data_IF_979143309508
#
_entry.id   IF_979143309508
#
_cell.length_a   1.000
_cell.length_b   1.000
_cell.length_c   1.000
_cell.angle_alpha   90.00
_cell.angle_beta   90.00
_cell.angle_gamma   90.00
#
_symmetry.space_group_name_H-M   'P 1'
#
loop_
_entity.id
_entity.type
_entity.pdbx_description
1 polymer ?
#
# COMPACT_ATOMS: atom_id res chain seq x y z
N UNK A 1 -21.70 5.41 -19.10
CA UNK A 1 -21.84 6.36 -19.80
C UNK A 1 -20.72 7.14 -18.61
N UNK A 2 -20.51 6.61 -17.04
CA UNK A 2 -19.52 7.14 -16.67
C UNK A 2 -18.01 6.64 -16.50
N UNK A 3 -18.09 5.90 -17.12
CA UNK A 3 -16.30 5.13 -17.29
C UNK A 3 -15.33 5.83 -18.59
N UNK A 4 -16.32 5.71 -19.29
CA UNK A 4 -15.93 7.03 -20.79
C UNK A 4 -15.33 8.37 -20.06
N UNK A 5 -16.11 9.25 -19.42
CA UNK A 5 -15.59 10.17 -19.04
C UNK A 5 -14.85 10.14 -18.02
N UNK A 6 -14.08 9.67 -16.85
CA UNK A 6 -13.00 9.66 -16.14
C UNK A 6 -11.72 9.02 -17.13
N UNK A 7 -12.08 8.40 -18.48
CA UNK A 7 -11.04 8.48 -19.05
C UNK A 7 -10.37 9.22 -19.56
N UNK A 8 -11.61 9.93 -20.44
CA UNK A 8 -11.02 11.51 -20.86
C UNK A 8 -10.46 12.61 -19.81
N UNK A 9 -10.83 12.53 -18.74
CA UNK A 9 -10.35 13.70 -17.67
C UNK A 9 -9.42 12.77 -17.46
N UNK A 10 -9.15 12.19 -17.12
CA UNK A 10 -6.87 11.56 -16.81
C UNK A 10 -6.18 11.32 -18.71
N UNK A 11 -6.72 11.62 -19.70
CA UNK A 11 -6.30 11.61 -21.35
C UNK A 11 -5.60 13.12 -21.07
N UNK A 12 -7.07 13.98 -20.87
CA UNK A 12 -6.41 15.37 -20.77
C UNK A 12 -5.41 16.14 -19.52
N UNK A 13 -5.96 15.32 -18.40
CA UNK A 13 -4.76 15.24 -17.36
C UNK A 13 -2.84 14.91 -18.09
N UNK A 14 -3.02 13.77 -18.49
CA UNK A 14 -1.82 13.20 -19.49
C UNK A 14 -1.47 14.22 -20.31
N UNK A 15 -2.36 14.73 -21.02
CA UNK A 15 -2.09 15.73 -22.27
C UNK A 15 -1.31 17.06 -21.73
N UNK A 16 -2.25 17.52 -20.71
CA UNK A 16 -1.65 18.86 -20.13
C UNK A 16 -0.22 18.82 -19.11
N UNK A 17 0.44 17.57 -18.55
CA UNK A 17 1.55 16.93 -18.30
C UNK A 17 2.09 16.39 -19.06
N UNK A 18 1.81 16.38 -20.75
CA UNK A 18 3.15 15.57 -21.49
C UNK A 18 4.72 15.51 -21.32
N UNK A 19 4.83 17.40 -21.40
CA UNK A 19 6.34 17.98 -21.04
C UNK A 19 6.62 18.15 -20.05
N UNK A 20 5.88 18.10 -18.54
CA UNK A 20 5.95 18.39 -17.36
C UNK A 20 7.10 17.74 -16.40
N UNK A 21 8.34 18.60 -16.06
CA UNK A 21 9.56 18.21 -15.75
C UNK A 21 9.36 16.97 -14.29
N UNK A 22 8.67 17.23 -13.68
CA UNK A 22 8.01 16.82 -12.53
C UNK A 22 6.87 15.92 -12.22
N UNK A 23 6.01 15.66 -13.31
CA UNK A 23 4.60 15.12 -13.36
C UNK A 23 4.33 14.33 -14.88
N UNK A 24 3.95 12.82 -14.44
CA UNK A 24 3.74 12.12 -15.53
C UNK A 24 2.86 11.17 -15.17
N UNK A 25 2.09 11.01 -16.29
CA UNK A 25 0.96 9.86 -16.05
C UNK A 25 1.03 9.03 -17.48
N UNK A 26 0.68 7.48 -16.76
CA UNK A 26 0.86 6.49 -17.42
C UNK A 26 0.08 5.89 -17.48
N UNK A 27 -0.89 6.06 -18.33
CA UNK A 27 -2.42 5.34 -18.95
C UNK A 27 -2.53 4.04 -19.60
N UNK A 28 -1.65 3.54 -18.71
CA UNK A 28 -1.39 1.92 -19.61
C UNK A 28 -1.04 0.63 -18.84
N UNK A 29 -1.38 -0.63 -18.95
CA UNK A 29 -0.87 -1.47 -18.29
C UNK A 29 0.47 -2.07 -18.47
N UNK A 30 1.56 -1.65 -17.72
CA UNK A 30 2.54 -1.99 -18.21
C UNK A 30 3.86 -3.16 -16.87
N UNK A 31 3.79 -4.07 -16.88
CA UNK A 31 4.40 -4.88 -15.52
C UNK A 31 6.01 -4.83 -15.14
N UNK A 32 6.81 -4.05 -16.24
CA UNK A 32 7.97 -4.27 -16.13
C UNK A 32 8.37 -2.80 -15.70
N UNK A 33 7.60 -1.82 -15.90
CA UNK A 33 7.36 0.04 -15.29
C UNK A 33 6.51 -0.07 -14.57
N UNK A 34 5.43 -0.99 -13.41
CA UNK A 34 5.45 -1.00 -12.03
C UNK A 34 6.31 -1.24 -11.12
N UNK A 35 7.34 -2.09 -11.45
CA UNK A 35 8.56 -2.51 -10.84
C UNK A 35 9.63 -1.44 -10.67
N UNK A 36 9.70 -0.64 -11.97
CA UNK A 36 10.60 0.55 -11.95
C UNK A 36 9.81 1.34 -11.30
N UNK A 37 8.93 1.91 -11.42
CA UNK A 37 7.76 2.62 -10.55
C UNK A 37 8.24 2.67 -8.49
N UNK A 38 7.66 0.71 -8.37
CA UNK A 38 7.90 0.78 -6.94
C UNK A 38 9.33 1.35 -6.57
N UNK A 39 10.40 0.69 -6.99
CA UNK A 39 12.10 1.01 -7.23
C UNK A 39 12.53 2.25 -7.28
N UNK A 40 11.98 2.96 -7.83
CA UNK A 40 12.19 4.71 -7.82
C UNK A 40 11.89 5.43 -7.42
N UNK A 41 10.12 4.78 -6.55
CA UNK A 41 9.46 6.49 -5.40
C UNK A 41 9.93 6.20 -4.11
N UNK A 42 10.01 7.04 -3.71
CA UNK A 42 10.34 7.37 -2.07
C UNK A 42 8.77 7.25 -1.27
N UNK A 43 7.80 7.44 -2.16
CA UNK A 43 6.26 7.46 -1.01
C UNK A 43 5.70 6.92 -2.86
N UNK A 44 4.22 6.21 -1.98
CA UNK A 44 3.37 5.32 -2.75
C UNK A 44 2.49 5.34 -1.81
N UNK A 45 1.00 5.99 -2.63
CA UNK A 45 -0.52 7.00 -2.03
C UNK A 45 -0.89 5.53 -2.49
N UNK A 46 -1.65 4.96 -1.35
CA UNK A 46 -3.12 3.78 -1.93
C UNK A 46 -4.16 4.46 -0.87
N UNK A 47 -5.17 5.83 -1.77
CA UNK A 47 -6.10 6.76 -1.04
C UNK A 47 -7.76 5.74 -1.12
N UNK A 48 -7.37 4.50 -1.36
CA UNK A 48 -8.82 3.76 -1.87
C UNK A 48 -10.45 3.89 -0.79
N UNK A 49 -11.31 3.74 -1.23
CA UNK A 49 -11.94 4.14 -0.93
C UNK A 49 -12.89 2.59 -0.26
N UNK A 50 -12.59 2.03 -0.87
CA UNK A 50 -12.41 0.43 -0.28
C UNK A 50 -11.55 -0.20 -0.49
N UNK A 51 -10.69 -1.22 0.52
CA UNK A 51 -9.74 -1.84 -0.35
C UNK A 51 -9.92 -3.52 0.67
N UNK A 52 -10.02 -4.55 0.16
CA UNK A 52 -10.55 -5.78 0.30
C UNK A 52 -8.69 -6.68 1.34
N UNK A 53 -7.58 -6.13 0.56
CA UNK A 53 -6.35 -7.03 0.81
C UNK A 53 -5.44 -5.74 1.09
N UNK A 54 -5.45 -5.35 -0.55
CA UNK A 54 -4.52 -4.36 -0.90
C UNK A 54 -3.15 -5.08 -1.40
N UNK A 55 -2.31 -5.11 -1.96
CA UNK A 55 -1.16 -6.08 -2.13
C UNK A 55 -0.04 -4.70 -2.61
N UNK A 56 -0.38 -3.66 -3.12
CA UNK A 56 0.82 -2.68 -3.79
C UNK A 56 1.58 -1.92 -2.72
N UNK A 57 1.03 -1.94 -1.32
CA UNK A 57 1.42 -1.16 -0.25
C UNK A 57 2.67 -2.50 0.21
N UNK A 58 2.26 -3.61 0.12
CA UNK A 58 3.17 -4.91 0.48
C UNK A 58 4.47 -4.65 -0.69
N UNK A 59 3.96 -4.35 -1.32
CA UNK A 59 4.77 -4.49 -2.89
C UNK A 59 6.03 -2.79 -2.59
N UNK A 60 5.16 -1.85 -2.45
CA UNK A 60 6.11 -0.85 -2.30
C UNK A 60 6.57 -1.07 -1.32
N UNK A 61 6.27 -1.04 0.30
CA UNK A 61 7.68 -1.34 1.05
C UNK A 61 8.83 -2.50 0.85
N UNK A 62 8.37 -3.29 -0.07
CA UNK A 62 9.59 -4.09 -0.01
C UNK A 62 10.57 -4.04 -1.09
N UNK A 63 9.90 -2.65 -1.77
CA UNK A 63 10.90 -2.00 -3.01
C UNK A 63 11.49 -0.59 -2.09
N UNK A 64 11.08 -0.25 -0.61
CA UNK A 64 11.84 0.91 -0.30
C UNK A 64 11.06 2.19 -0.07
N UNK A 65 9.48 1.96 -1.01
CA UNK A 65 8.52 3.04 -0.92
C UNK A 65 7.50 3.15 0.32
N UNK A 66 8.06 4.41 0.92
CA UNK A 66 7.27 4.36 2.09
C UNK A 66 5.57 4.38 1.86
N UNK A 67 4.39 3.64 2.36
CA UNK A 67 3.42 3.88 2.15
C UNK A 67 2.80 4.96 2.84
N UNK A 68 1.16 5.61 1.69
CA UNK A 68 0.56 6.78 2.55
C UNK A 68 -0.89 6.08 2.06
N UNK A 69 -1.45 5.50 3.27
CA UNK A 69 -2.82 4.90 2.95
C UNK A 69 -3.87 5.26 3.75
N UNK A 70 -5.18 5.15 3.21
CA UNK A 70 -6.28 5.26 3.84
C UNK A 70 -6.30 4.17 4.97
N UNK A 71 -7.23 4.23 5.82
CA UNK A 71 -7.45 3.33 7.26
C UNK A 71 -8.80 2.42 6.15
N UNK A 72 -8.52 1.26 5.30
CA UNK A 72 -9.78 0.72 5.25
C UNK A 72 -9.64 -0.61 4.81
N UNK A 73 -10.19 -1.14 5.34
CA UNK A 73 -10.23 -3.27 4.78
C UNK A 73 -8.71 -3.24 5.01
N UNK A 74 -7.90 -3.97 3.73
CA UNK A 74 -6.41 -4.71 4.81
C UNK A 74 -5.36 -3.74 4.50
N UNK A 75 -5.82 -2.28 3.86
CA UNK A 75 -5.09 -1.37 4.55
C UNK A 75 -4.34 -1.09 5.67
N UNK A 76 -5.39 -1.15 6.66
CA UNK A 76 -6.00 -0.88 8.27
C UNK A 76 -5.21 -2.17 9.23
N UNK A 77 -4.48 -3.73 8.28
CA UNK A 77 -4.14 -4.13 8.82
C UNK A 77 -2.31 -4.16 8.54
N UNK A 78 -2.49 -3.40 7.67
CA UNK A 78 -0.87 -3.42 6.44
C UNK A 78 -0.21 -2.49 7.19
N UNK A 79 -0.95 -1.05 7.15
CA UNK A 79 0.11 0.71 6.87
C UNK A 79 -0.26 0.73 8.32
N UNK A 80 0.60 1.25 9.41
CA UNK A 80 0.84 1.69 10.63
C UNK A 80 1.57 3.35 10.36
N UNK A 81 0.92 3.95 11.25
CA UNK A 81 1.25 5.66 11.29
C UNK A 81 2.58 5.57 11.97
N UNK A 82 3.58 5.98 11.22
CA UNK A 82 4.25 6.69 12.18
C UNK A 82 4.38 7.57 13.49
N UNK A 83 3.38 8.43 12.89
CA UNK A 83 3.01 9.70 14.28
C UNK A 83 2.20 9.32 15.47
N UNK A 84 1.44 7.91 14.98
CA UNK A 84 0.68 7.41 16.17
C UNK A 84 1.38 6.22 17.61
N UNK A 85 1.46 7.53 18.34
CA UNK A 85 1.77 7.06 20.03
C UNK A 85 1.31 5.50 20.59
N UNK A 86 0.44 5.48 19.98
CA UNK A 86 -0.55 4.47 20.42
C UNK A 86 -0.18 3.08 19.97
N UNK A 87 0.53 2.82 18.87
CA UNK A 87 1.51 2.08 17.84
C UNK A 87 2.37 1.96 18.53
N UNK A 88 3.48 0.72 18.75
CA UNK A 88 4.76 -0.07 19.12
C UNK A 88 4.85 0.19 17.82
N UNK A 89 6.39 1.12 17.94
CA UNK A 89 7.36 1.67 17.27
C UNK A 89 7.60 0.71 16.47
N UNK A 90 8.18 -0.57 16.45
CA UNK A 90 8.38 -1.89 15.58
C UNK A 90 7.05 -2.23 14.86
N UNK A 91 5.71 -1.71 14.84
CA UNK A 91 5.11 -1.88 13.65
C UNK A 91 4.46 -0.73 12.97
N UNK A 92 4.84 -0.02 13.21
CA UNK A 92 4.84 1.73 12.64
C UNK A 92 5.53 1.68 10.94
N UNK A 93 4.74 1.61 10.01
CA UNK A 93 5.52 1.44 8.50
C UNK A 93 5.23 2.05 7.31
N UNK A 94 4.54 3.63 7.81
CA UNK A 94 3.73 4.78 7.33
C UNK A 94 3.34 5.53 7.48
N UNK A 95 2.64 6.05 6.76
CA UNK A 95 1.26 7.74 7.06
C UNK A 95 -0.17 6.94 6.59
N UNK A 96 -0.90 7.41 7.52
CA UNK A 96 -2.20 7.07 7.26
C UNK A 96 -3.50 8.18 7.34
N UNK A 97 -4.61 8.14 6.92
CA UNK A 97 -5.40 8.74 7.36
C UNK A 97 -6.71 8.24 7.11
N UNK A 98 -7.91 8.98 7.50
CA UNK A 98 -9.01 8.52 8.34
C UNK A 98 -10.16 8.47 6.78
N UNK A 99 -10.72 9.74 6.90
CA UNK A 99 -11.25 10.33 6.22
C UNK A 99 -11.15 10.21 4.39
N UNK A 100 -12.22 10.20 3.76
CA UNK A 100 -11.96 9.88 2.23
C UNK A 100 -12.24 11.32 1.55
N UNK A 101 -11.48 12.22 1.79
CA UNK A 101 -11.43 13.25 1.38
C UNK A 101 -10.24 14.33 1.67
N UNK A 102 -10.02 15.35 0.72
CA UNK A 102 -8.72 16.24 0.49
C UNK A 102 -8.22 16.28 1.98
N UNK A 103 -8.83 16.99 2.71
CA UNK A 103 -8.14 17.47 4.06
C UNK A 103 -7.18 16.03 4.79
N UNK A 104 -7.91 15.07 4.70
CA UNK A 104 -7.29 13.57 5.57
C UNK A 104 -6.04 13.24 4.46
N UNK A 105 -6.03 13.48 3.23
CA UNK A 105 -4.71 12.70 2.15
C UNK A 105 -4.02 14.23 2.69
N UNK A 106 -4.44 15.34 2.63
CA UNK A 106 -3.24 16.57 2.42
C UNK A 106 -2.72 16.33 3.78
N UNK A 107 -3.19 16.03 4.86
CA UNK A 107 -2.36 16.18 6.23
C UNK A 107 -1.19 15.08 6.05
N UNK A 108 -1.67 13.36 5.66
CA UNK A 108 -0.88 12.25 5.53
C UNK A 108 0.40 12.70 4.49
N UNK A 109 0.08 13.43 3.50
CA UNK A 109 0.77 13.81 2.22
C UNK A 109 2.11 14.42 3.25
N UNK A 110 1.16 15.98 4.03
CA UNK A 110 2.08 16.90 5.10
C UNK A 110 3.23 16.17 5.42
N UNK A 111 2.52 15.80 6.75
CA UNK A 111 3.44 14.82 7.37
C UNK A 111 4.67 14.11 6.83
N UNK A 112 4.35 13.21 5.72
CA UNK A 112 5.33 12.28 4.93
C UNK A 112 6.40 13.25 4.75
N UNK A 113 5.72 14.17 3.66
CA UNK A 113 6.94 15.45 3.09
C UNK A 113 7.90 15.72 3.93
N UNK A 114 7.34 16.28 5.39
CA UNK A 114 8.24 16.93 6.24
C UNK A 114 9.01 15.75 7.24
N UNK A 115 8.81 14.20 6.90
CA UNK A 115 9.31 13.13 7.71
C UNK A 115 10.70 13.24 6.42
N UNK A 116 10.34 13.01 5.57
CA UNK A 116 11.51 12.94 4.52
C UNK A 116 12.88 14.23 4.15
N UNK A 117 12.01 15.44 4.00
CA UNK A 117 12.83 16.22 4.06
C UNK A 117 13.14 16.92 5.26
N UNK A 118 13.36 16.91 6.69
CA UNK A 118 13.44 16.82 7.74
C UNK A 118 14.09 16.03 8.91
N UNK A 119 14.11 14.96 8.52
CA UNK A 119 14.59 13.73 8.96
C UNK A 119 15.21 12.70 8.42
N UNK A 120 16.14 12.83 7.43
CA UNK A 120 16.93 11.90 6.67
C UNK A 120 17.02 10.41 7.44
N UNK A 121 18.19 10.82 8.35
CA UNK A 121 18.54 9.39 9.39
C UNK A 121 17.63 8.35 9.55
N UNK A 122 15.63 9.53 10.32
CA UNK A 122 15.06 8.95 10.78
C UNK A 122 14.08 7.90 9.66
N UNK A 123 14.17 8.68 8.08
CA UNK A 123 13.50 7.96 6.86
C UNK A 123 14.50 7.41 6.31
N UNK A 124 15.87 7.00 6.58
CA UNK A 124 16.65 6.11 5.96
C UNK A 124 16.19 4.36 7.02
N UNK A 125 15.96 4.83 8.08
CA UNK A 125 15.66 3.99 8.98
C UNK A 125 14.19 3.12 8.93
N UNK A 126 13.23 3.96 8.15
CA UNK A 126 11.99 3.96 7.52
C UNK A 126 11.94 2.77 6.80
N UNK A 127 12.87 3.01 5.93
CA UNK A 127 12.35 2.66 4.64
C UNK A 127 13.25 1.31 4.60
N UNK A 128 14.66 1.14 5.19
CA UNK A 128 15.43 -0.31 5.63
C UNK A 128 14.52 -0.99 6.42
N UNK A 129 13.66 -0.60 7.43
CA UNK A 129 12.36 -1.46 8.30
C UNK A 129 11.92 -2.18 7.37
N UNK A 130 10.74 -1.14 6.67
CA UNK A 130 9.99 -1.41 5.73
C UNK A 130 10.40 -2.49 4.66
N UNK A 131 11.62 -2.41 4.04
CA UNK A 131 11.89 -3.63 3.30
C UNK A 131 12.60 -4.94 3.83
N UNK A 132 12.44 -5.20 5.29
CA UNK A 132 12.81 -5.96 6.07
C UNK A 132 11.73 -6.72 6.81
N UNK A 133 10.19 -6.17 6.39
CA UNK A 133 8.77 -6.78 7.09
C UNK A 133 8.52 -8.02 5.53
N UNK A 134 8.62 -9.02 6.24
CA UNK A 134 8.45 -10.30 6.02
C UNK A 134 6.80 -10.34 5.52
N UNK A 135 6.36 -10.06 3.93
CA UNK A 135 5.24 -10.41 3.13
C UNK A 135 4.91 -11.18 2.78
N UNK A 136 6.25 -12.41 3.26
CA UNK A 136 5.58 -14.12 2.31
C UNK A 136 4.54 -14.26 2.25
N UNK A 137 4.06 -15.39 1.82
CA UNK A 137 3.05 -15.99 2.11
C UNK A 137 3.12 -17.16 3.24
N UNK A 138 4.02 -17.05 3.89
CA UNK A 138 4.50 -18.66 4.92
C UNK A 138 3.48 -18.58 5.97
N UNK A 139 3.59 -17.40 6.52
CA UNK A 139 2.25 -17.66 7.68
C UNK A 139 1.04 -17.57 7.20
N UNK A 140 0.33 -17.07 5.80
CA UNK A 140 -1.03 -17.69 5.35
C UNK A 140 -1.36 -18.34 4.94
N UNK A 141 -0.41 -19.20 4.44
CA UNK A 141 -0.22 -20.60 3.97
C UNK A 141 -0.36 -21.45 4.93
N UNK A 142 0.14 -21.31 5.96
CA UNK A 142 0.17 -22.37 7.34
C UNK A 142 -1.38 -22.35 7.83
N UNK A 143 -1.59 -21.09 7.86
CA UNK A 143 -2.87 -21.13 8.43
C UNK A 143 -4.20 -21.42 7.58
N UNK A 144 -4.01 -21.63 6.16
CA UNK A 144 -4.83 -22.38 5.05
C UNK A 144 -4.59 -23.67 4.59
N UNK A 145 -3.57 -24.42 5.16
CA UNK A 145 -2.95 -25.72 5.32
C UNK A 145 -4.08 -26.29 6.47
N UNK A 146 -3.86 -25.77 7.65
CA UNK A 146 -4.28 -26.35 9.06
C UNK A 146 -6.08 -26.52 8.39
N UNK A 147 -6.86 -25.45 7.64
CA UNK A 147 -8.36 -25.60 7.45
C UNK A 147 -8.24 -26.64 6.25
N UNK A 148 -7.83 -26.97 5.52
CA UNK A 148 -7.48 -28.03 4.83
C UNK A 148 -7.48 -28.94 5.36
N UNK A 149 -6.64 -29.25 6.83
CA UNK A 149 -6.34 -30.55 6.80
C UNK A 149 -7.40 -30.80 7.88
N UNK A 150 -8.21 -29.70 8.47
CA UNK A 150 -9.26 -30.05 9.23
C UNK A 150 -10.66 -30.28 8.39
N UNK A 151 -10.59 -30.37 7.10
CA UNK A 151 -12.05 -30.35 6.62
C UNK A 151 -11.80 -31.47 5.59
N UNK A 152 -10.25 -31.86 5.45
CA UNK A 152 -10.47 -33.33 5.13
C UNK A 152 -10.37 -34.41 6.37
N UNK A 153 -10.06 -34.00 7.33
CA UNK A 153 -10.44 -34.53 8.97
C UNK A 153 -11.79 -35.12 8.93
N UNK A 154 -13.03 -33.91 8.90
CA UNK A 154 -14.21 -34.25 8.76
C UNK A 154 -15.03 -34.97 7.81
N UNK A 155 -14.62 -34.79 6.69
CA UNK A 155 -15.37 -36.15 5.08
C UNK A 155 -14.57 -37.04 6.02
N UNK A 156 -13.47 -36.93 5.97
CA UNK A 156 -13.11 -38.79 6.74
C UNK A 156 -13.90 -39.17 7.45
N UNK A 157 -14.41 -38.59 8.61
CA UNK A 157 -15.01 -38.85 10.27
C UNK A 157 -16.63 -38.95 9.53
N UNK A 158 -17.05 -38.59 8.66
CA UNK A 158 -18.51 -38.51 8.28
C UNK A 158 -18.69 -39.79 7.64
N UNK A 159 -17.45 -40.16 6.64
CA UNK A 159 -17.54 -41.46 5.72
C UNK A 159 -17.26 -42.47 6.74
N UNK A 160 -17.02 -42.39 7.58
CA UNK A 160 -17.00 -43.67 8.73
C UNK A 160 -18.05 -44.10 9.67
N UNK A 161 -19.07 -43.46 9.81
CA UNK A 161 -20.64 -43.23 10.21
C UNK A 161 -21.73 -43.44 9.36
#
# INVERSE_FOLDING_TARGET
MRILFLQREFEDISNKFKTHEHVRLILKYDEVLSHLIYAASDMFIIPSIFEPCGLTQMIAMRYGSIPIARKTGGLNDSVFDVDDDTIPVQFRNGFTFLTADEQGLNNALERAFNHYSNDGDGWEQLVRKDMSIDFSWETSASVYEELYQKSVARARAANRT
#
